data_IF_792898766657
#
_entry.id   IF_792898766657
#
_cell.length_a   1.000
_cell.length_b   1.000
_cell.length_c   1.000
_cell.angle_alpha   90.00
_cell.angle_beta   90.00
_cell.angle_gamma   90.00
#
_symmetry.space_group_name_H-M   'P 1'
#
loop_
_entity.id
_entity.type
_entity.pdbx_description
1 polymer ?
#
# COMPACT_ATOMS: atom_id res chain seq x y z
N UNK A 1 13.64 3.81 -28.86
CA UNK A 1 13.00 2.96 -28.27
C UNK A 1 13.01 3.16 -26.53
N UNK A 2 12.65 3.44 -25.51
CA UNK A 2 12.55 3.17 -24.01
C UNK A 2 12.55 1.56 -23.86
N UNK A 3 13.58 1.14 -23.06
CA UNK A 3 13.77 -0.25 -22.27
C UNK A 3 12.86 -0.58 -21.37
N UNK A 4 11.84 -1.91 -21.75
CA UNK A 4 10.42 -1.86 -20.31
C UNK A 4 11.58 -1.70 -18.98
N UNK A 5 10.84 -1.39 -18.20
CA UNK A 5 10.60 -1.51 -16.61
C UNK A 5 10.82 -2.45 -15.91
N UNK A 6 11.22 -3.62 -15.41
CA UNK A 6 11.15 -4.48 -15.02
C UNK A 6 10.42 -4.64 -13.42
N UNK A 7 10.03 -5.62 -13.30
CA UNK A 7 8.91 -5.73 -12.05
C UNK A 7 9.83 -5.21 -11.31
N UNK A 8 11.42 -5.80 -10.77
CA UNK A 8 12.16 -5.30 -9.57
C UNK A 8 12.44 -3.59 -9.86
N UNK A 9 12.39 -2.93 -11.27
CA UNK A 9 12.69 -1.56 -11.15
C UNK A 9 11.58 -0.85 -10.22
N UNK A 10 10.23 -1.38 -11.03
CA UNK A 10 9.15 -0.65 -10.32
C UNK A 10 9.06 -0.78 -8.85
N UNK A 11 9.04 -1.89 -8.58
CA UNK A 11 9.21 -2.06 -6.91
C UNK A 11 10.17 -1.07 -6.31
N UNK A 12 11.20 -1.25 -6.59
CA UNK A 12 13.02 -0.28 -6.20
C UNK A 12 12.07 1.25 -6.22
N UNK A 13 11.39 1.75 -7.01
CA UNK A 13 11.06 3.15 -7.44
C UNK A 13 10.13 3.45 -6.70
N UNK A 14 9.36 2.03 -6.22
CA UNK A 14 7.85 2.46 -4.89
C UNK A 14 8.56 2.75 -3.93
N UNK A 15 9.00 2.14 -3.89
CA UNK A 15 9.92 1.91 -2.20
C UNK A 15 10.73 3.43 -2.02
N UNK A 16 11.49 3.25 -2.81
CA UNK A 16 12.26 4.69 -2.17
C UNK A 16 11.00 6.17 -2.27
N UNK A 17 10.17 5.98 -3.45
CA UNK A 17 9.25 7.29 -3.28
C UNK A 17 8.37 6.98 -1.71
N UNK A 18 7.57 5.79 -1.50
CA UNK A 18 7.38 5.26 -0.18
C UNK A 18 7.71 6.12 0.91
N UNK A 19 9.28 5.39 1.16
CA UNK A 19 10.21 6.19 1.79
C UNK A 19 9.90 7.31 2.23
N UNK A 20 10.77 7.97 1.26
CA UNK A 20 10.46 9.81 1.29
C UNK A 20 9.55 10.51 1.92
N UNK A 21 8.41 9.89 1.13
CA UNK A 21 6.69 10.18 1.98
C UNK A 21 6.88 10.18 3.16
N UNK A 22 6.60 8.99 3.60
CA UNK A 22 6.76 8.68 5.29
C UNK A 22 7.46 9.10 5.79
N UNK A 23 8.97 9.49 5.54
CA UNK A 23 9.55 10.70 6.64
C UNK A 23 9.27 11.66 6.24
N UNK A 24 8.52 11.72 5.58
CA UNK A 24 7.69 13.78 5.53
C UNK A 24 6.53 13.69 6.45
N UNK A 25 5.73 12.56 6.67
CA UNK A 25 4.78 12.51 7.31
C UNK A 25 5.09 12.13 8.57
N UNK A 26 5.69 11.41 9.05
CA UNK A 26 6.41 11.40 10.39
C UNK A 26 6.70 12.27 10.89
N UNK A 27 7.90 13.47 10.35
CA UNK A 27 8.72 14.67 10.44
C UNK A 27 7.16 15.65 10.57
N UNK A 28 5.81 15.47 10.43
CA UNK A 28 5.05 16.39 10.12
C UNK A 28 4.77 16.50 11.80
N UNK A 29 3.24 16.71 12.21
CA UNK A 29 2.21 16.73 13.46
C UNK A 29 2.08 15.38 14.24
N UNK A 30 2.88 15.41 15.27
CA UNK A 30 2.78 13.80 15.96
C UNK A 30 1.74 13.50 16.80
N UNK A 31 0.74 14.22 16.96
CA UNK A 31 -0.56 13.82 17.41
C UNK A 31 -1.72 13.22 16.62
N UNK A 32 -1.96 14.17 15.59
CA UNK A 32 -2.67 13.99 14.66
C UNK A 32 -2.14 13.18 13.68
N UNK A 33 -1.14 12.62 13.33
CA UNK A 33 -0.39 11.98 12.69
C UNK A 33 -0.38 10.56 13.23
N UNK A 34 -0.14 10.14 14.46
CA UNK A 34 -0.59 9.19 15.17
C UNK A 34 -2.15 8.54 14.93
N UNK A 35 -2.67 9.39 15.11
CA UNK A 35 -4.59 9.00 15.18
C UNK A 35 -4.64 8.23 13.55
N UNK A 36 -4.35 8.93 12.48
CA UNK A 36 -4.55 8.80 11.31
C UNK A 36 -3.91 7.76 11.08
N UNK A 37 -2.69 7.85 11.59
CA UNK A 37 -1.58 6.28 10.97
C UNK A 37 -2.14 4.80 11.70
N UNK A 38 -2.86 5.13 12.95
CA UNK A 38 -3.85 4.10 13.82
C UNK A 38 -4.78 3.78 12.73
N UNK A 39 -5.37 4.56 12.04
CA UNK A 39 -6.36 4.12 11.69
C UNK A 39 -6.65 3.47 10.25
N UNK A 40 -5.12 4.20 8.94
CA UNK A 40 -4.73 3.36 8.16
C UNK A 40 -4.25 2.21 8.51
N UNK A 41 -3.46 1.95 9.81
CA UNK A 41 -2.87 1.00 9.87
C UNK A 41 -4.09 -0.42 10.21
N UNK A 42 -5.79 0.24 10.99
CA UNK A 42 -6.31 -1.13 10.61
C UNK A 42 -7.28 -1.30 9.12
N UNK A 43 -7.07 -0.57 8.40
CA UNK A 43 -7.70 -0.45 7.27
C UNK A 43 -6.69 -1.48 6.50
N UNK A 44 -5.16 -1.15 6.51
CA UNK A 44 -4.03 -1.74 5.78
C UNK A 44 -4.96 -3.39 6.23
N UNK A 45 -4.81 -3.59 7.29
CA UNK A 45 -5.07 -4.94 8.22
C UNK A 45 -6.24 -5.92 7.69
N UNK A 46 -7.42 -4.92 7.56
CA UNK A 46 -8.65 -5.30 6.68
C UNK A 46 -8.54 -6.20 5.50
N UNK A 47 -7.60 -4.59 4.69
CA UNK A 47 -7.68 -5.59 3.15
C UNK A 47 -6.70 -6.26 2.73
N UNK A 48 -5.32 -6.26 3.80
CA UNK A 48 -4.41 -7.88 3.77
C UNK A 48 -4.80 -8.81 3.61
N UNK A 49 -5.82 -9.06 4.96
CA UNK A 49 -6.53 -9.91 4.95
C UNK A 49 -7.47 -10.60 4.40
N UNK A 50 -8.56 -9.49 3.75
CA UNK A 50 -9.21 -9.78 2.11
C UNK A 50 -8.64 -10.17 1.39
N UNK A 51 -7.35 -9.42 0.75
CA UNK A 51 -6.34 -10.32 0.14
C UNK A 51 -5.98 -11.71 0.13
N UNK A 52 -5.54 -11.83 0.99
CA UNK A 52 -5.26 -12.99 1.52
C UNK A 52 -6.15 -14.11 1.72
N UNK A 53 -7.43 -13.88 1.74
CA UNK A 53 -8.50 -14.35 1.66
C UNK A 53 -9.14 -15.16 0.09
N UNK A 54 -9.16 -14.13 -0.65
CA UNK A 54 -8.97 -14.06 -2.18
C UNK A 54 -8.18 -14.92 -2.66
N UNK A 55 -6.72 -14.78 -2.56
CA UNK A 55 -5.75 -15.99 -2.98
C UNK A 55 -6.34 -17.00 -2.56
N UNK A 56 -6.74 -17.47 -1.09
CA UNK A 56 -6.99 -18.56 -0.79
C UNK A 56 -8.06 -19.13 -1.62
N UNK A 57 -8.71 -18.31 -2.22
CA UNK A 57 -10.14 -18.62 -2.74
C UNK A 57 -9.74 -18.78 -4.23
N UNK A 58 -8.82 -18.42 -4.65
CA UNK A 58 -8.02 -19.11 -6.16
C UNK A 58 -8.76 -18.13 -7.16
N UNK A 59 -9.71 -16.96 -6.80
CA UNK A 59 -11.17 -16.28 -7.77
C UNK A 59 -9.68 -14.72 -8.36
N UNK A 60 -9.32 -15.33 -9.49
CA UNK A 60 -8.71 -14.18 -10.27
C UNK A 60 -9.15 -12.57 -10.00
N UNK A 61 -10.68 -12.34 -10.32
CA UNK A 61 -11.16 -11.46 -9.84
C UNK A 61 -11.19 -10.42 -8.89
N UNK A 62 -11.07 -11.89 -7.53
CA UNK A 62 -11.69 -11.24 -6.28
C UNK A 62 -9.84 -10.65 -6.11
N UNK A 63 -8.86 -12.20 -6.41
CA UNK A 63 -7.08 -11.26 -6.09
C UNK A 63 -7.14 -10.03 -6.74
N UNK A 64 -7.24 -9.28 -8.03
CA UNK A 64 -7.33 -8.77 -8.73
C UNK A 64 -8.22 -7.16 -7.66
N UNK A 65 -9.23 -6.97 -7.69
CA UNK A 65 -10.31 -6.55 -6.60
C UNK A 65 -9.44 -5.96 -5.49
N UNK A 66 -9.22 -7.12 -4.76
CA UNK A 66 -8.99 -7.27 -3.29
C UNK A 66 -7.27 -6.12 -2.98
N UNK A 67 -6.19 -6.81 -4.11
CA UNK A 67 -5.30 -6.37 -4.69
C UNK A 67 -5.06 -4.90 -4.94
N UNK A 68 -6.13 -4.04 -5.49
CA UNK A 68 -6.60 -2.56 -6.15
C UNK A 68 -6.74 -2.33 -4.69
N UNK A 69 -7.39 -2.63 -3.59
CA UNK A 69 -8.25 -1.89 -2.53
C UNK A 69 -7.34 -2.10 -1.42
N UNK A 70 -6.19 -2.93 -1.21
CA UNK A 70 -5.04 -2.63 -0.52
C UNK A 70 -4.08 -1.45 -0.93
N UNK A 71 -3.75 -1.32 -2.36
CA UNK A 71 -2.69 -0.38 -3.00
C UNK A 71 -3.43 0.93 -2.42
N UNK A 72 -4.94 0.85 -2.76
CA UNK A 72 -5.75 2.01 -2.63
C UNK A 72 -5.78 3.00 -1.03
N UNK A 73 -5.26 1.48 0.30
CA UNK A 73 -5.81 2.15 1.14
C UNK A 73 -3.98 2.28 1.59
N UNK A 74 -3.13 1.76 0.92
CA UNK A 74 -1.22 2.18 1.08
C UNK A 74 -1.49 3.49 0.54
N UNK A 75 -1.66 3.95 -0.48
CA UNK A 75 -1.23 4.79 -0.99
C UNK A 75 -2.29 6.16 -0.46
N UNK A 76 -3.41 5.79 0.59
CA UNK A 76 -4.10 7.14 0.74
C UNK A 76 -3.41 7.41 2.46
N UNK A 77 -2.21 6.64 2.87
CA UNK A 77 -0.94 7.29 3.47
C UNK A 77 -0.57 9.12 3.23
N UNK A 78 -0.63 9.03 2.14
CA UNK A 78 -0.09 10.20 1.45
C UNK A 78 -1.13 11.28 0.76
#
# INVERSE_FOLDING_TARGET
MMKPTTFFDSVSEFQESFGQITDAVFDYNTQLTKTMLNLRKKLIEEEAKELSDAIDSGDELAIKKEAADLLYVVTGLF
#
